data_IF_149124369410
#
_entry.id   IF_149124369410
#
_cell.length_a   1.000
_cell.length_b   1.000
_cell.length_c   1.000
_cell.angle_alpha   90.00
_cell.angle_beta   90.00
_cell.angle_gamma   90.00
#
_symmetry.space_group_name_H-M   'P 1'
#
loop_
_entity.id
_entity.type
_entity.pdbx_description
1 polymer ?
#
# COMPACT_ATOMS: atom_id res chain seq x y z
N UNK A 1 15.47 -39.49 39.67
CA UNK A 1 15.05 -40.67 39.30
C UNK A 1 14.19 -40.80 38.07
N UNK A 2 14.54 -40.82 36.97
CA UNK A 2 13.50 -40.74 35.60
C UNK A 2 13.34 -42.02 35.43
N UNK A 3 12.09 -42.60 35.55
CA UNK A 3 10.96 -43.76 34.72
C UNK A 3 11.37 -43.51 33.05
N UNK A 4 11.75 -45.11 32.62
CA UNK A 4 12.14 -44.80 31.32
C UNK A 4 11.53 -45.92 30.96
N UNK A 5 11.08 -46.70 29.65
CA UNK A 5 10.71 -47.46 29.02
C UNK A 5 11.85 -48.55 28.72
N UNK A 6 11.69 -49.86 29.04
CA UNK A 6 12.34 -51.01 28.86
C UNK A 6 12.62 -51.32 27.14
N UNK A 7 13.01 -51.66 26.73
CA UNK A 7 13.24 -51.53 25.06
C UNK A 7 12.69 -53.56 24.86
N UNK A 8 12.99 -54.19 25.48
CA UNK A 8 12.48 -55.18 25.76
C UNK A 8 11.39 -55.78 25.85
N UNK A 9 10.74 -55.29 27.07
CA UNK A 9 9.46 -55.24 27.18
C UNK A 9 8.18 -53.99 27.31
N UNK A 10 8.60 -52.85 26.85
CA UNK A 10 8.54 -51.48 27.12
C UNK A 10 6.92 -51.16 28.38
N UNK A 11 7.78 -51.76 29.25
CA UNK A 11 6.99 -50.95 30.56
C UNK A 11 8.44 -50.64 31.47
N UNK A 12 7.94 -49.55 31.94
CA UNK A 12 8.14 -48.33 33.01
C UNK A 12 9.49 -49.30 33.93
N UNK A 13 10.86 -48.92 33.65
CA UNK A 13 11.82 -49.24 34.69
C UNK A 13 12.43 -47.70 35.31
N UNK A 14 12.42 -47.87 36.50
CA UNK A 14 13.87 -47.38 36.92
C UNK A 14 15.35 -46.57 35.97
N UNK A 15 15.68 -45.84 35.80
CA UNK A 15 17.14 -45.36 35.21
C UNK A 15 18.19 -45.69 35.90
N UNK A 16 18.24 -46.23 37.52
CA UNK A 16 18.97 -46.47 38.41
C UNK A 16 18.88 -48.05 38.96
N UNK A 17 17.86 -48.53 37.89
CA UNK A 17 17.92 -50.15 38.21
C UNK A 17 18.81 -50.76 37.46
N UNK A 18 19.37 -52.17 38.08
CA UNK A 18 20.63 -52.69 37.86
C UNK A 18 20.00 -53.80 36.37
N UNK A 19 18.56 -53.80 36.43
CA UNK A 19 17.92 -54.64 35.39
C UNK A 19 16.14 -54.48 35.76
N UNK A 20 15.67 -55.01 34.33
CA UNK A 20 14.34 -54.22 34.14
C UNK A 20 13.41 -55.28 35.31
N UNK A 21 12.56 -54.86 36.19
CA UNK A 21 11.79 -55.73 37.20
C UNK A 21 10.80 -56.73 36.35
N UNK A 22 10.48 -56.47 35.24
CA UNK A 22 9.58 -57.56 34.72
C UNK A 22 10.06 -58.37 33.52
N UNK A 23 11.20 -57.97 32.78
CA UNK A 23 12.01 -59.05 31.85
C UNK A 23 13.33 -59.56 32.60
N UNK A 24 14.17 -58.55 33.20
CA UNK A 24 15.25 -58.95 33.55
C UNK A 24 16.61 -58.41 32.91
N UNK A 25 15.91 -57.53 31.88
CA UNK A 25 16.96 -56.90 30.74
C UNK A 25 17.84 -55.81 31.18
N UNK A 26 19.36 -55.70 31.47
CA UNK A 26 20.12 -54.80 31.63
C UNK A 26 19.71 -53.40 31.39
N UNK A 27 19.56 -52.85 32.65
CA UNK A 27 19.17 -51.59 32.37
C UNK A 27 20.25 -50.26 31.49
N UNK A 28 21.53 -50.96 32.28
CA UNK A 28 22.63 -50.14 31.72
C UNK A 28 23.19 -49.97 30.20
N UNK A 29 22.82 -51.33 29.49
CA UNK A 29 23.01 -50.64 28.39
C UNK A 29 22.04 -50.15 27.63
N UNK A 30 20.96 -49.71 27.99
CA UNK A 30 19.51 -48.84 27.51
C UNK A 30 20.21 -47.36 27.61
N UNK A 31 20.39 -47.00 28.69
CA UNK A 31 20.91 -45.83 29.55
C UNK A 31 22.56 -45.20 27.84
N UNK A 32 23.35 -46.20 27.95
CA UNK A 32 24.40 -45.90 26.50
C UNK A 32 23.44 -45.74 25.61
N UNK A 33 22.18 -45.93 25.05
CA UNK A 33 21.67 -45.19 23.89
C UNK A 33 21.18 -44.62 23.09
N UNK A 34 21.15 -43.98 24.94
CA UNK A 34 20.36 -42.50 25.03
C UNK A 34 21.29 -41.48 25.03
N UNK A 35 22.00 -41.34 25.21
CA UNK A 35 23.23 -40.25 25.41
C UNK A 35 23.94 -40.28 23.83
N UNK A 36 22.91 -40.63 22.91
CA UNK A 36 24.06 -40.96 21.62
C UNK A 36 23.10 -40.39 20.77
N UNK A 37 22.28 -39.10 20.56
CA UNK A 37 21.96 -38.72 19.67
C UNK A 37 22.44 -36.98 19.35
N UNK A 38 23.60 -37.06 18.34
CA UNK A 38 23.80 -35.69 18.36
C UNK A 38 22.57 -34.81 18.03
N UNK A 39 22.28 -33.67 18.38
CA UNK A 39 21.36 -32.90 17.82
C UNK A 39 21.53 -32.36 16.30
N UNK A 40 20.78 -32.79 15.35
CA UNK A 40 20.44 -32.78 14.13
C UNK A 40 19.95 -31.77 13.97
N UNK A 41 20.80 -30.40 13.32
CA UNK A 41 20.20 -29.16 12.93
C UNK A 41 19.55 -29.47 11.47
N UNK A 42 17.82 -29.34 12.01
CA UNK A 42 17.15 -29.23 11.19
C UNK A 42 17.01 -28.12 10.16
N UNK A 43 17.51 -28.68 8.94
CA UNK A 43 17.28 -27.43 7.94
C UNK A 43 16.19 -27.45 7.42
N UNK A 44 15.38 -26.63 8.55
CA UNK A 44 13.70 -26.67 7.96
C UNK A 44 13.56 -25.39 6.96
N UNK A 45 13.39 -25.59 5.82
CA UNK A 45 13.72 -25.04 4.34
C UNK A 45 12.47 -24.15 4.28
N UNK A 46 12.94 -22.83 4.36
CA UNK A 46 12.75 -21.13 4.48
C UNK A 46 11.04 -21.55 3.17
N UNK A 47 10.22 -21.47 4.29
CA UNK A 47 8.45 -21.69 3.44
C UNK A 47 8.29 -20.48 2.59
N UNK A 48 8.02 -21.21 1.13
CA UNK A 48 7.70 -20.54 0.13
C UNK A 48 6.91 -18.81 0.62
N UNK A 49 6.10 -18.89 1.79
CA UNK A 49 5.61 -17.89 2.70
C UNK A 49 6.30 -16.81 2.53
N UNK A 50 7.66 -17.19 3.60
CA UNK A 50 8.67 -16.50 3.68
C UNK A 50 9.55 -15.57 2.70
N UNK A 51 9.34 -15.90 1.64
CA UNK A 51 9.76 -15.42 0.22
C UNK A 51 9.11 -14.41 -0.01
N UNK A 52 7.64 -14.46 -0.20
CA UNK A 52 6.17 -13.52 -0.48
C UNK A 52 6.10 -12.50 0.52
N UNK A 53 6.89 -13.04 1.88
CA UNK A 53 6.83 -11.71 3.49
C UNK A 53 7.52 -10.59 2.14
N UNK A 54 9.06 -11.19 2.46
CA UNK A 54 9.78 -10.30 2.19
C UNK A 54 9.76 -9.26 0.77
N UNK A 55 9.44 -9.75 -0.49
CA UNK A 55 8.54 -8.92 -1.21
C UNK A 55 7.96 -8.14 -0.95
N UNK A 56 6.38 -8.78 -0.13
CA UNK A 56 5.57 -7.35 0.27
C UNK A 56 6.19 -6.30 0.86
N UNK A 57 6.70 -6.33 1.96
CA UNK A 57 6.99 -5.72 3.28
C UNK A 57 8.54 -5.56 3.31
N UNK A 58 9.51 -4.99 2.83
CA UNK A 58 10.90 -4.54 2.40
C UNK A 58 11.08 -4.27 3.65
N UNK A 59 10.43 -3.24 4.20
CA UNK A 59 10.95 -2.64 5.72
C UNK A 59 10.51 -3.28 6.84
N UNK A 60 9.66 -3.85 6.73
CA UNK A 60 9.78 -4.82 8.46
C UNK A 60 10.66 -5.90 8.45
N UNK A 61 10.98 -6.60 7.19
CA UNK A 61 12.01 -7.72 7.01
C UNK A 61 13.23 -6.94 7.62
N UNK A 62 13.93 -5.79 6.94
CA UNK A 62 14.90 -5.31 7.49
C UNK A 62 15.07 -5.25 8.94
N UNK A 63 13.82 -4.72 9.70
CA UNK A 63 13.95 -4.52 11.04
C UNK A 63 14.06 -6.27 11.89
N UNK A 64 13.26 -7.42 11.22
CA UNK A 64 13.31 -8.32 11.64
C UNK A 64 14.95 -9.38 11.32
N UNK A 65 15.50 -8.96 10.45
CA UNK A 65 17.30 -8.94 10.19
C UNK A 65 17.71 -8.69 11.10
N UNK A 66 17.57 -7.24 11.71
CA UNK A 66 18.45 -6.78 12.75
C UNK A 66 18.09 -7.69 14.50
N UNK A 67 17.54 -8.19 14.13
CA UNK A 67 16.90 -9.40 15.56
C UNK A 67 18.18 -10.34 15.48
N UNK A 68 18.49 -10.52 16.77
CA UNK A 68 19.81 -11.51 17.11
C UNK A 68 19.37 -12.95 16.45
N UNK A 69 19.83 -13.68 15.69
CA UNK A 69 19.73 -15.02 15.25
C UNK A 69 19.82 -15.43 13.99
N UNK A 70 20.28 -14.34 13.16
CA UNK A 70 20.35 -14.70 11.49
C UNK A 70 21.60 -14.59 11.19
N UNK A 71 22.01 -15.24 10.55
CA UNK A 71 23.49 -15.40 9.80
C UNK A 71 24.24 -13.93 9.00
N UNK A 72 24.89 -13.70 9.16
CA UNK A 72 25.30 -12.84 8.39
C UNK A 72 25.20 -12.47 6.80
N UNK A 73 25.46 -13.78 6.60
CA UNK A 73 25.17 -13.65 4.96
C UNK A 73 23.58 -13.54 4.39
N UNK A 74 23.01 -13.98 5.35
CA UNK A 74 21.54 -13.72 5.16
C UNK A 74 21.31 -12.31 5.13
N UNK A 75 21.82 -11.38 6.24
CA UNK A 75 21.72 -9.99 5.82
C UNK A 75 22.24 -9.08 4.73
N UNK A 76 23.76 -9.70 4.11
CA UNK A 76 24.17 -9.25 2.92
C UNK A 76 23.49 -9.38 1.95
N UNK A 77 22.71 -10.30 1.53
CA UNK A 77 21.86 -10.90 0.51
C UNK A 77 20.50 -9.97 0.82
N UNK A 78 19.79 -9.71 1.90
CA UNK A 78 18.34 -9.25 1.84
C UNK A 78 18.64 -7.26 1.62
N UNK A 79 20.06 -6.84 2.00
CA UNK A 79 19.95 -5.47 1.77
C UNK A 79 20.69 -5.41 0.09
N UNK A 80 21.30 -6.60 -0.31
CA UNK A 80 21.65 -6.12 -1.67
C UNK A 80 20.63 -6.21 -2.59
N UNK A 81 19.59 -7.28 -2.27
CA UNK A 81 18.27 -7.45 -2.69
C UNK A 81 17.15 -5.80 -2.58
N UNK A 82 17.19 -5.08 -1.56
CA UNK A 82 16.37 -4.22 -1.30
C UNK A 82 16.86 -2.73 -2.12
N UNK A 83 18.47 -2.79 -2.12
CA UNK A 83 19.18 -1.80 -2.93
C UNK A 83 18.58 -2.04 -4.55
N UNK A 84 18.64 -2.93 -4.66
CA UNK A 84 18.68 -3.33 -6.32
C UNK A 84 17.34 -2.84 -6.65
N UNK A 85 15.80 -3.84 -5.35
CA UNK A 85 14.60 -3.24 -6.01
C UNK A 85 14.64 -1.59 -5.86
N UNK A 86 15.33 -0.79 -4.81
CA UNK A 86 15.24 0.88 -5.01
C UNK A 86 15.49 1.16 -5.86
N UNK A 87 16.96 0.86 -6.91
CA UNK A 87 17.33 1.36 -8.04
C UNK A 87 16.04 1.16 -9.21
N UNK A 88 15.78 0.34 -8.78
CA UNK A 88 14.99 -0.34 -9.95
C UNK A 88 13.24 0.65 -9.97
N UNK A 89 12.91 0.95 -9.11
CA UNK A 89 11.87 2.28 -8.61
C UNK A 89 12.61 3.24 -9.00
N UNK A 90 13.76 3.74 -8.87
CA UNK A 90 14.51 5.01 -9.06
C UNK A 90 14.49 5.13 -10.78
N UNK A 91 14.50 4.25 -11.21
CA UNK A 91 14.68 4.17 -12.76
C UNK A 91 13.59 4.21 -13.80
N UNK A 92 12.37 4.07 -13.44
CA UNK A 92 11.33 4.17 -14.10
C UNK A 92 11.20 5.57 -14.87
N UNK A 93 10.98 5.90 -15.81
CA UNK A 93 11.26 6.67 -16.78
C UNK A 93 9.60 6.96 -16.80
N UNK A 94 8.93 8.57 -16.36
CA UNK A 94 8.09 9.41 -17.08
C UNK A 94 7.81 9.14 -18.27
N UNK A 95 7.05 8.70 -19.08
CA UNK A 95 7.14 9.31 -20.36
C UNK A 95 6.33 10.65 -20.32
N UNK A 96 7.30 11.75 -21.10
CA UNK A 96 6.49 13.35 -20.92
C UNK A 96 6.37 12.79 -22.18
N UNK A 97 4.87 13.16 -22.40
CA UNK A 97 4.31 13.29 -23.90
C UNK A 97 3.88 14.93 -24.38
N UNK A 98 5.12 15.39 -24.94
CA UNK A 98 4.83 16.57 -26.00
C UNK A 98 3.44 17.28 -26.14
N UNK A 99 3.81 18.54 -26.02
CA UNK A 99 2.57 19.98 -26.65
C UNK A 99 3.45 20.04 -28.28
N UNK A 100 2.20 20.38 -28.72
CA UNK A 100 2.04 21.06 -30.36
C UNK A 100 1.00 21.81 -30.43
N UNK A 101 1.65 23.14 -30.96
CA UNK A 101 0.67 23.67 -31.70
C UNK A 101 1.68 24.72 -32.89
N UNK A 102 1.19 25.05 -33.73
CA UNK A 102 0.25 26.21 -33.62
C UNK A 102 -0.54 26.41 -35.75
N UNK A 103 -1.55 26.79 -35.94
CA UNK A 103 -1.79 27.93 -36.86
C UNK A 103 -3.24 28.94 -36.59
N UNK A 104 -3.04 30.48 -37.04
CA UNK A 104 -3.34 31.30 -36.83
C UNK A 104 -4.54 31.78 -37.34
N UNK A 105 -5.39 32.44 -37.21
CA UNK A 105 -6.29 33.56 -38.31
C UNK A 105 -7.77 34.06 -37.66
N UNK A 106 -8.62 34.13 -37.59
CA UNK A 106 -8.37 36.03 -37.76
C UNK A 106 -9.62 36.26 -36.75
N UNK A 107 -9.05 37.70 -36.54
CA UNK A 107 -10.00 38.67 -35.11
C UNK A 107 -10.82 39.26 -35.96
N UNK A 108 -12.06 39.34 -35.24
CA UNK A 108 -13.03 41.02 -35.45
C UNK A 108 -14.16 40.51 -34.01
N UNK A 109 -14.49 41.63 -33.83
CA UNK A 109 -15.15 41.96 -32.14
C UNK A 109 -16.96 41.76 -32.04
N UNK A 110 -16.96 41.58 -31.03
CA UNK A 110 -18.27 41.83 -30.26
C UNK A 110 -19.40 40.63 -29.89
N UNK A 111 -19.99 39.72 -29.07
CA UNK A 111 -20.23 38.85 -28.60
C UNK A 111 -20.52 37.47 -29.03
N UNK A 112 -21.10 36.80 -28.13
CA UNK A 112 -21.84 35.54 -28.31
C UNK A 112 -20.27 34.22 -28.30
N UNK A 113 -20.34 33.46 -26.92
CA UNK A 113 -19.70 32.20 -27.01
C UNK A 113 -18.43 31.80 -27.86
N UNK A 114 -17.59 31.59 -27.12
CA UNK A 114 -16.22 30.45 -27.77
C UNK A 114 -16.84 29.33 -27.71
N UNK A 115 -15.94 28.15 -28.37
CA UNK A 115 -16.40 26.74 -27.86
C UNK A 115 -16.30 26.33 -26.72
N UNK A 116 -17.21 26.20 -25.70
CA UNK A 116 -17.13 25.26 -24.66
C UNK A 116 -16.68 23.85 -25.10
N UNK A 117 -15.58 23.59 -24.78
CA UNK A 117 -15.53 22.25 -24.99
C UNK A 117 -16.33 21.77 -24.21
N UNK A 118 -17.42 20.58 -23.82
CA UNK A 118 -18.02 20.21 -23.48
C UNK A 118 -17.89 19.39 -22.21
N UNK A 119 -17.02 20.31 -21.19
CA UNK A 119 -15.87 19.86 -19.81
C UNK A 119 -17.43 19.33 -19.09
N UNK A 120 -17.60 18.14 -18.73
CA UNK A 120 -18.92 17.67 -18.30
C UNK A 120 -19.04 18.46 -16.41
N UNK A 121 -20.02 19.19 -16.58
CA UNK A 121 -19.92 20.00 -15.52
C UNK A 121 -20.94 19.14 -14.17
N UNK A 122 -20.02 18.93 -12.96
CA UNK A 122 -20.25 18.48 -11.68
C UNK A 122 -20.40 19.28 -10.40
N UNK A 123 -21.53 19.22 -9.38
CA UNK A 123 -21.22 19.31 -8.20
C UNK A 123 -20.06 18.37 -7.27
N UNK A 124 -19.68 19.13 -6.22
CA UNK A 124 -18.82 17.83 -5.57
C UNK A 124 -19.98 17.50 -4.87
N UNK A 125 -20.66 17.60 -4.53
CA UNK A 125 -22.32 16.64 -4.00
C UNK A 125 -22.76 15.33 -4.60
N UNK A 126 -22.95 16.20 -6.37
CA UNK A 126 -23.12 15.06 -6.85
C UNK A 126 -22.37 14.18 -7.30
N UNK A 127 -20.82 14.44 -7.24
CA UNK A 127 -19.58 13.52 -7.42
C UNK A 127 -19.53 12.63 -6.16
N UNK A 128 -20.04 13.23 -5.03
CA UNK A 128 -19.98 12.13 -3.59
C UNK A 128 -20.81 11.16 -3.53
N UNK A 129 -22.11 11.41 -4.08
CA UNK A 129 -23.18 10.89 -4.39
C UNK A 129 -23.43 9.60 -5.64
N UNK A 130 -22.91 10.20 -6.51
CA UNK A 130 -22.85 8.94 -7.84
C UNK A 130 -21.41 7.93 -7.53
N UNK A 131 -20.22 8.18 -6.36
CA UNK A 131 -19.39 7.48 -6.14
C UNK A 131 -20.45 6.34 -4.90
N UNK A 132 -21.00 7.12 -4.14
CA UNK A 132 -21.73 6.44 -2.97
C UNK A 132 -22.58 4.95 -3.68
N UNK A 133 -23.49 5.67 -4.81
CA UNK A 133 -24.21 4.87 -4.80
C UNK A 133 -23.85 3.60 -5.87
N UNK A 134 -22.93 4.15 -6.75
CA UNK A 134 -22.15 2.93 -7.65
C UNK A 134 -21.09 3.43 -7.87
N UNK A 135 -19.51 3.15 -7.47
CA UNK A 135 -18.84 3.28 -7.85
C UNK A 135 -18.16 3.13 -9.71
N UNK A 136 -18.65 1.33 -8.90
CA UNK A 136 -18.92 1.02 -10.87
C UNK A 136 -18.55 2.14 -12.06
N UNK A 137 -20.09 2.55 -12.07
CA UNK A 137 -20.89 3.27 -12.81
C UNK A 137 -20.10 4.48 -12.71
N UNK A 138 -19.62 4.95 -11.79
CA UNK A 138 -19.37 6.14 -11.38
C UNK A 138 -17.69 6.58 -12.01
N UNK A 139 -17.09 5.29 -11.81
CA UNK A 139 -15.56 5.36 -12.59
C UNK A 139 -15.71 4.96 -13.95
N UNK A 140 -16.73 4.81 -14.50
CA UNK A 140 -17.20 4.95 -16.08
C UNK A 140 -17.49 6.20 -16.60
N UNK A 141 -18.16 6.96 -15.81
CA UNK A 141 -18.43 8.53 -16.39
C UNK A 141 -17.29 9.52 -15.75
N UNK A 142 -16.22 9.15 -15.10
CA UNK A 142 -15.32 10.75 -14.19
C UNK A 142 -14.04 10.12 -14.51
N UNK A 143 -13.58 8.61 -14.46
CA UNK A 143 -12.17 7.73 -14.08
C UNK A 143 -11.28 8.53 -15.46
N UNK A 144 -10.25 8.73 -14.98
CA UNK A 144 -9.85 9.39 -16.58
C UNK A 144 -10.34 10.10 -17.48
N UNK A 145 -11.60 11.38 -16.85
CA UNK A 145 -11.82 11.90 -17.73
C UNK A 145 -11.85 13.48 -17.30
N UNK A 146 -11.67 14.24 -18.05
CA UNK A 146 -11.79 15.69 -17.38
C UNK A 146 -13.38 16.31 -17.51
N UNK A 147 -13.16 16.77 -15.83
CA UNK A 147 -14.67 17.05 -15.49
C UNK A 147 -14.77 18.76 -15.00
N UNK A 148 -15.68 19.92 -14.97
CA UNK A 148 -15.72 20.89 -14.36
C UNK A 148 -16.17 20.83 -12.78
N UNK A 149 -15.72 20.43 -11.66
CA UNK A 149 -16.50 20.88 -10.62
C UNK A 149 -16.36 22.07 -9.89
N UNK A 150 -17.24 22.22 -9.50
CA UNK A 150 -17.64 23.43 -8.35
C UNK A 150 -18.23 23.17 -7.05
N UNK A 151 -18.25 23.82 -6.18
CA UNK A 151 -17.80 23.35 -4.59
C UNK A 151 -17.60 24.04 -3.50
N UNK A 152 -17.71 24.27 -2.40
CA UNK A 152 -17.45 25.12 -1.39
C UNK A 152 -16.51 24.79 -1.03
N UNK A 153 -15.35 24.89 -0.57
CA UNK A 153 -13.79 24.65 0.19
C UNK A 153 -14.57 24.24 1.41
N UNK A 154 -13.95 23.02 1.69
CA UNK A 154 -14.38 22.33 3.69
C UNK A 154 -13.02 22.85 4.47
N UNK A 155 -12.27 22.06 3.06
CA UNK A 155 -10.34 21.79 4.48
C UNK A 155 -9.34 21.70 2.86
N UNK A 156 -8.65 22.55 3.36
CA UNK A 156 -7.18 22.52 2.28
C UNK A 156 -6.44 21.83 3.07
N UNK A 157 -5.84 21.02 2.87
CA UNK A 157 -4.30 19.82 3.19
C UNK A 157 -3.41 19.52 2.50
N UNK A 158 -2.35 18.61 2.78
CA UNK A 158 -1.10 18.41 2.49
C UNK A 158 -1.13 16.92 2.59
N UNK A 159 -0.76 15.94 1.25
CA UNK A 159 -0.72 14.84 1.38
C UNK A 159 0.96 14.58 2.06
N UNK A 160 1.24 13.44 2.25
CA UNK A 160 1.97 12.84 2.83
C UNK A 160 3.77 13.04 2.15
N UNK A 161 3.74 13.61 0.81
CA UNK A 161 4.71 13.91 -0.33
C UNK A 161 4.86 15.19 -0.61
N UNK A 162 3.79 16.00 0.16
CA UNK A 162 4.09 17.72 0.61
C UNK A 162 3.19 18.25 -1.06
N UNK A 163 2.04 17.41 -1.33
CA UNK A 163 0.85 17.75 -2.38
C UNK A 163 -0.63 18.67 -1.84
N UNK A 164 -0.45 19.45 -2.55
CA UNK A 164 -1.43 20.69 -1.57
C UNK A 164 -2.83 19.66 -2.34
N UNK A 165 -3.63 19.16 -1.72
CA UNK A 165 -5.40 18.95 -2.21
C UNK A 165 -6.74 19.87 -0.90
N UNK A 166 -7.53 19.48 -2.11
CA UNK A 166 -8.62 20.44 -1.13
C UNK A 166 -9.57 19.63 -1.14
N UNK A 167 -10.60 19.62 -0.07
CA UNK A 167 -11.73 19.36 0.18
C UNK A 167 -12.81 19.68 0.01
N UNK A 168 -13.93 19.71 -0.72
CA UNK A 168 -15.07 20.59 -1.24
C UNK A 168 -16.15 19.96 -0.22
N UNK A 169 -17.28 20.74 0.24
CA UNK A 169 -18.45 20.24 0.82
C UNK A 169 -19.21 19.12 -0.43
N UNK A 170 -19.79 18.54 0.09
CA UNK A 170 -20.82 17.09 -0.83
C UNK A 170 -20.47 16.13 -0.33
N UNK A 171 -19.51 15.48 0.44
CA UNK A 171 -19.29 14.38 1.11
C UNK A 171 -20.82 13.71 1.26
N UNK A 172 -21.04 12.33 1.33
CA UNK A 172 -22.38 11.37 2.56
C UNK A 172 -21.69 11.52 3.71
N UNK A 173 -20.79 11.99 3.68
CA UNK A 173 -20.76 12.78 5.18
C UNK A 173 -19.24 13.85 5.68
N UNK A 174 -19.46 14.44 6.49
CA UNK A 174 -18.14 15.33 7.05
C UNK A 174 -16.50 14.24 6.92
N UNK A 175 -16.69 13.07 7.27
CA UNK A 175 -15.54 12.43 7.14
C UNK A 175 -14.76 12.14 5.59
N UNK A 176 -15.83 12.17 4.89
CA UNK A 176 -16.03 11.47 3.44
C UNK A 176 -16.16 12.24 2.16
N UNK A 177 -15.18 13.49 2.05
CA UNK A 177 -15.92 14.49 1.41
C UNK A 177 -14.96 13.87 -0.13
N UNK A 178 -15.23 14.62 -0.75
CA UNK A 178 -14.66 14.40 -2.60
C UNK A 178 -13.17 15.58 -2.55
N UNK A 179 -11.93 14.81 -2.29
CA UNK A 179 -11.17 15.04 -2.66
C UNK A 179 -10.53 15.52 -3.95
N UNK A 180 -9.64 16.70 -4.31
CA UNK A 180 -9.11 17.54 -5.43
C UNK A 180 -7.63 17.50 -5.33
N UNK A 181 -6.88 16.93 -5.95
CA UNK A 181 -5.63 17.46 -5.75
C UNK A 181 -5.35 18.11 -6.85
N UNK A 182 -4.54 19.55 -6.62
CA UNK A 182 -4.17 20.29 -7.43
C UNK A 182 -2.72 20.19 -8.24
N UNK A 183 -2.73 20.59 -9.16
CA UNK A 183 -1.44 20.74 -10.14
C UNK A 183 -0.30 20.90 -9.20
N UNK A 184 0.93 20.57 -10.07
CA UNK A 184 2.14 21.24 -9.78
C UNK A 184 1.96 22.64 -9.79
N UNK A 185 2.19 23.26 -10.92
CA UNK A 185 1.57 24.50 -11.26
C UNK A 185 0.63 25.16 -10.60
N UNK A 186 0.01 24.67 -10.09
CA UNK A 186 -1.37 25.19 -9.63
C UNK A 186 -1.16 25.84 -7.76
N UNK A 187 0.34 24.94 -7.15
CA UNK A 187 0.23 24.38 -5.78
C UNK A 187 -0.14 25.90 -5.00
N UNK A 188 0.36 27.02 -5.65
CA UNK A 188 -0.01 28.20 -4.86
C UNK A 188 -1.14 28.36 -4.83
N UNK A 189 -1.61 28.35 -5.61
CA UNK A 189 -3.21 28.15 -5.64
C UNK A 189 -3.64 28.02 -4.20
N UNK A 190 -3.62 27.04 -3.33
CA UNK A 190 -3.85 26.49 -2.40
C UNK A 190 -3.88 27.58 -1.41
N UNK A 191 -2.69 28.04 -0.86
CA UNK A 191 -2.47 29.08 -0.29
C UNK A 191 -3.29 30.63 -0.13
N UNK A 192 -4.43 30.35 -1.49
CA UNK A 192 -4.77 32.01 -1.28
C UNK A 192 -6.52 30.87 -0.72
N UNK A 193 -6.60 29.66 -0.51
CA UNK A 193 -7.79 29.26 -0.62
C UNK A 193 -8.37 29.45 0.92
N UNK A 194 -9.62 29.65 1.19
CA UNK A 194 -10.28 29.38 2.80
C UNK A 194 -11.01 28.84 2.31
N UNK A 195 -11.32 28.04 3.83
CA UNK A 195 -12.86 27.11 4.20
C UNK A 195 -13.86 28.16 4.11
N UNK A 196 -14.90 27.86 3.30
CA UNK A 196 -16.14 28.29 2.83
C UNK A 196 -16.25 28.98 1.61
N UNK A 197 -15.02 29.33 0.85
CA UNK A 197 -14.77 29.94 -0.21
C UNK A 197 -15.81 29.05 -1.47
N UNK A 198 -16.35 29.54 -2.11
CA UNK A 198 -17.05 28.68 -3.05
C UNK A 198 -15.95 28.86 -4.88
N UNK A 199 -15.12 28.08 -5.06
CA UNK A 199 -14.69 27.20 -6.10
C UNK A 199 -14.66 26.56 -7.50
N UNK A 200 -14.16 26.74 -8.19
CA UNK A 200 -14.45 26.07 -9.74
C UNK A 200 -13.19 25.22 -10.42
N UNK A 201 -13.08 23.83 -10.36
CA UNK A 201 -12.05 23.05 -10.85
C UNK A 201 -11.89 22.55 -11.56
N UNK A 202 -10.93 22.52 -12.88
CA UNK A 202 -11.05 21.40 -13.68
C UNK A 202 -10.17 20.44 -13.49
N UNK A 203 -10.55 19.74 -13.22
CA UNK A 203 -9.77 18.30 -12.73
C UNK A 203 -9.62 16.95 -13.87
N UNK A 204 -9.39 15.96 -13.04
CA UNK A 204 -9.06 14.64 -13.61
C UNK A 204 -9.44 13.42 -12.80
N UNK A 205 -10.86 12.83 -13.10
CA UNK A 205 -11.12 11.55 -12.13
C UNK A 205 -9.83 10.53 -11.83
N UNK A 206 -10.28 10.11 -10.41
CA UNK A 206 -8.84 9.23 -10.22
C UNK A 206 -9.50 7.94 -9.79
N UNK A 207 -11.53 8.19 -9.50
CA UNK A 207 -11.78 7.07 -9.14
C UNK A 207 -11.98 7.02 -7.50
N UNK A 208 -12.47 6.16 -6.77
CA UNK A 208 -12.65 6.63 -5.69
C UNK A 208 -11.62 5.79 -4.58
N UNK A 209 -10.98 6.01 -3.30
CA UNK A 209 -10.48 5.55 -2.64
C UNK A 209 -11.17 5.18 -1.22
N UNK A 210 -12.00 3.94 -0.72
CA UNK A 210 -13.36 3.59 0.57
C UNK A 210 -13.91 4.29 0.13
N UNK A 211 -14.78 4.38 -1.16
CA UNK A 211 -15.89 5.01 -1.32
C UNK A 211 -15.61 6.75 -1.39
N UNK A 212 -14.51 7.31 -1.29
CA UNK A 212 -14.32 9.15 -1.33
C UNK A 212 -13.90 9.16 -2.85
N UNK A 213 -14.34 9.60 -3.48
CA UNK A 213 -13.87 10.12 -4.95
C UNK A 213 -12.46 10.77 -4.56
N UNK A 214 -11.99 10.75 -5.42
CA UNK A 214 -10.01 11.47 -5.56
C UNK A 214 -10.27 12.02 -7.24
N UNK A 215 -9.86 13.30 -7.19
CA UNK A 215 -9.51 13.81 -8.46
C UNK A 215 -8.27 14.17 -8.41
N UNK A 216 -7.06 14.29 -9.52
CA UNK A 216 -6.22 14.74 -9.88
C UNK A 216 -5.56 16.00 -10.76
N UNK A 217 -4.80 16.65 -11.12
CA UNK A 217 -4.36 17.71 -11.67
C UNK A 217 -5.44 18.60 -12.06
N UNK A 218 -5.95 18.82 -10.80
CA UNK A 218 -6.97 19.88 -10.62
C UNK A 218 -6.52 21.59 -10.74
N UNK A 219 -6.74 22.06 -11.81
CA UNK A 219 -6.77 23.61 -12.13
C UNK A 219 -7.75 24.73 -12.03
N UNK A 220 -7.54 25.60 -11.69
CA UNK A 220 -8.39 26.47 -11.48
C UNK A 220 -9.62 26.93 -12.48
N UNK A 221 -11.02 26.66 -12.37
CA UNK A 221 -11.50 27.37 -13.35
C UNK A 221 -12.14 28.66 -13.28
N UNK A 222 -11.70 29.67 -13.90
CA UNK A 222 -11.89 30.95 -13.70
C UNK A 222 -13.09 31.40 -14.59
#
# INVERSE_FOLDING_TARGET
>A
MALINCNECDRMASDQAAACPHCGAPIAKQTAAVQMHPAQPASRNVGFWLGVGIFLFPIIFVWFLLRQGHSTASRIVGFAWLALMLVAMASGERPSGKAAAPTTSQSQPAEVAAPVVPVFEVSAQQLAQAYDRNTVAADQQFKGKRFKVTGVVESINTDLFGNPYVTLRGGVNQFMEPQFQLDDAHANYAAGLQSGMRISLICIGGGDVAKTPMSKGCVPAN
#
